data_IF_672553342767
#
_entry.id   IF_672553342767
#
_cell.length_a   1.000
_cell.length_b   1.000
_cell.length_c   1.000
_cell.angle_alpha   90.00
_cell.angle_beta   90.00
_cell.angle_gamma   90.00
#
_symmetry.space_group_name_H-M   'P 1'
#
loop_
_entity.id
_entity.type
_entity.pdbx_description
1 polymer ?
#
# COMPACT_ATOMS: atom_id res chain seq x y z
N UNK A 1 -0.04 -27.57 38.08
CA UNK A 1 -1.01 -26.78 37.86
C UNK A 1 -0.88 -25.17 37.83
N UNK A 2 0.23 -24.46 38.31
CA UNK A 2 0.17 -23.19 37.88
C UNK A 2 -0.05 -22.91 36.89
N UNK A 3 0.18 -23.32 35.68
CA UNK A 3 -0.19 -22.74 34.26
C UNK A 3 -1.44 -22.89 33.55
N UNK A 4 -2.00 -23.66 34.34
CA UNK A 4 -3.51 -23.72 34.16
C UNK A 4 -4.81 -22.59 34.98
N UNK A 5 -4.57 -22.01 35.60
CA UNK A 5 -4.67 -21.05 36.60
C UNK A 5 -4.31 -19.61 35.70
N UNK A 6 -2.99 -19.97 35.16
CA UNK A 6 -2.29 -18.59 34.49
C UNK A 6 -3.27 -18.00 33.47
N UNK A 7 -3.34 -19.61 32.47
CA UNK A 7 -3.89 -19.67 31.21
C UNK A 7 -5.52 -18.80 31.05
N UNK A 8 -6.63 -19.25 32.34
CA UNK A 8 -7.84 -19.21 32.83
C UNK A 8 -7.59 -17.54 33.07
N UNK A 9 -6.84 -17.71 33.90
CA UNK A 9 -6.71 -15.69 34.05
C UNK A 9 -6.58 -14.68 32.84
N UNK A 10 -5.47 -14.91 31.98
CA UNK A 10 -5.06 -14.55 31.01
C UNK A 10 -5.95 -14.34 29.75
N UNK A 11 -6.51 -15.48 29.71
CA UNK A 11 -7.74 -16.14 28.66
C UNK A 11 -9.19 -14.48 28.28
N UNK A 12 -9.85 -14.60 29.45
CA UNK A 12 -10.34 -13.25 29.89
C UNK A 12 -9.82 -11.61 29.45
N UNK A 13 -8.50 -11.61 30.09
CA UNK A 13 -7.34 -9.87 29.44
C UNK A 13 -7.18 -9.88 28.46
N UNK A 14 -6.75 -11.23 27.58
CA UNK A 14 -6.15 -11.17 26.45
C UNK A 14 -7.69 -10.55 25.13
N UNK A 15 -8.72 -11.47 25.52
CA UNK A 15 -10.54 -10.74 25.06
C UNK A 15 -10.14 -9.32 25.37
N UNK A 16 -9.94 -8.88 26.33
CA UNK A 16 -10.45 -7.36 27.06
C UNK A 16 -9.16 -6.70 26.07
N UNK A 17 -7.96 -6.72 25.97
CA UNK A 17 -6.72 -6.50 25.13
C UNK A 17 -7.48 -6.22 23.85
N UNK A 18 -7.75 -7.33 22.86
CA UNK A 18 -8.04 -7.25 21.82
C UNK A 18 -9.23 -6.69 21.58
N UNK A 19 -10.36 -6.87 22.13
CA UNK A 19 -11.58 -6.27 22.04
C UNK A 19 -11.12 -4.37 21.85
N UNK A 20 -10.05 -4.18 23.02
CA UNK A 20 -9.81 -2.67 22.83
C UNK A 20 -9.13 -2.44 21.93
N UNK A 21 -8.10 -2.93 21.56
CA UNK A 21 -7.64 -3.27 20.16
C UNK A 21 -8.32 -2.68 18.92
N UNK A 22 -9.20 -4.14 18.98
CA UNK A 22 -10.34 -3.87 17.80
C UNK A 22 -11.12 -2.43 17.52
N UNK A 23 -11.44 -1.80 19.31
CA UNK A 23 -12.25 -0.56 19.43
C UNK A 23 -11.41 0.25 19.13
N UNK A 24 -10.27 0.69 19.07
CA UNK A 24 -9.18 1.50 18.90
C UNK A 24 -8.76 1.70 17.09
N UNK A 25 -8.90 0.56 16.15
CA UNK A 25 -8.40 0.29 15.42
C UNK A 25 -10.10 0.68 14.84
N UNK A 26 -11.18 0.65 15.03
CA UNK A 26 -12.71 0.89 14.02
C UNK A 26 -12.93 2.16 14.94
N UNK A 27 -12.18 2.88 15.75
CA UNK A 27 -12.22 4.34 15.75
C UNK A 27 -11.30 4.86 14.90
N UNK A 28 -10.39 4.53 14.51
CA UNK A 28 -9.20 5.06 13.56
C UNK A 28 -10.18 5.01 12.22
N UNK A 29 -10.74 3.83 11.96
CA UNK A 29 -11.64 3.29 10.86
C UNK A 29 -13.05 4.22 10.95
N UNK A 30 -13.47 4.55 12.05
CA UNK A 30 -14.78 5.40 12.07
C UNK A 30 -14.14 6.99 11.84
N UNK A 31 -13.33 7.57 11.67
CA UNK A 31 -12.70 8.48 10.81
C UNK A 31 -12.82 8.42 9.04
N UNK A 32 -13.37 7.24 9.02
CA UNK A 32 -13.57 7.13 7.52
C UNK A 32 -15.11 8.18 7.20
N UNK A 33 -15.12 9.43 6.73
CA UNK A 33 -16.20 10.17 6.58
C UNK A 33 -16.10 9.87 5.26
N UNK A 34 -16.99 8.40 4.55
CA UNK A 34 -17.56 8.67 3.18
C UNK A 34 -16.30 7.13 2.45
N UNK A 35 -15.89 6.48 3.31
CA UNK A 35 -14.90 5.54 2.99
C UNK A 35 -13.62 5.95 1.69
N UNK A 36 -13.79 7.36 2.71
CA UNK A 36 -11.93 7.81 2.25
C UNK A 36 -11.01 7.55 3.73
N UNK A 37 -10.39 7.23 3.85
CA UNK A 37 -9.03 7.26 4.85
C UNK A 37 -8.75 8.33 4.64
N UNK A 38 -8.91 9.31 5.68
CA UNK A 38 -8.09 10.34 5.92
C UNK A 38 -6.88 10.85 6.20
N UNK A 39 -6.40 9.69 7.18
CA UNK A 39 -4.68 9.54 7.47
C UNK A 39 -3.93 9.83 6.52
N UNK A 40 -4.30 8.44 5.49
CA UNK A 40 -3.95 7.79 4.42
C UNK A 40 -3.84 9.00 3.33
N UNK A 41 -4.60 9.98 3.05
CA UNK A 41 -4.43 10.74 2.65
C UNK A 41 -3.74 12.12 2.92
N UNK A 42 -3.61 12.18 3.97
CA UNK A 42 -2.57 13.36 4.41
C UNK A 42 -1.25 12.54 4.35
N UNK A 43 -0.62 11.59 4.42
CA UNK A 43 -0.03 11.20 4.20
C UNK A 43 0.82 11.26 3.28
N UNK A 44 -0.30 10.90 1.71
CA UNK A 44 -0.15 11.15 0.53
C UNK A 44 0.15 12.57 0.15
N UNK A 45 -0.42 13.72 0.75
CA UNK A 45 -0.22 15.42 0.47
C UNK A 45 1.10 15.51 1.00
N UNK A 46 1.44 15.46 2.07
CA UNK A 46 2.93 15.53 2.75
C UNK A 46 4.19 14.83 2.19
N UNK A 47 3.80 14.08 0.97
CA UNK A 47 4.28 13.55 0.39
C UNK A 47 4.06 14.23 -0.92
N UNK A 48 3.20 14.62 -1.70
CA UNK A 48 3.47 15.28 -3.15
C UNK A 48 3.12 17.14 -2.74
N UNK A 49 3.25 17.69 -1.57
CA UNK A 49 3.43 18.86 -1.52
C UNK A 49 5.11 19.55 -1.83
N UNK A 50 6.09 18.66 -1.15
CA UNK A 50 7.60 19.35 -0.85
C UNK A 50 7.66 19.23 -2.75
N UNK A 51 7.75 17.93 -3.28
CA UNK A 51 7.64 17.96 -4.66
C UNK A 51 7.58 18.74 -5.58
N UNK A 52 6.28 19.61 -5.60
CA UNK A 52 5.64 20.33 -5.92
C UNK A 52 6.24 21.45 -5.83
N UNK A 53 6.17 22.12 -4.34
CA UNK A 53 7.41 23.32 -4.23
C UNK A 53 8.57 23.68 -5.13
N UNK A 54 9.17 22.34 -5.35
CA UNK A 54 10.43 22.68 -6.38
C UNK A 54 10.18 22.91 -7.61
N UNK A 55 9.03 22.94 -7.99
CA UNK A 55 8.23 22.99 -9.51
C UNK A 55 8.84 24.53 -10.11
N UNK A 56 9.54 25.13 -10.63
CA UNK A 56 9.59 26.06 -11.27
C UNK A 56 8.36 26.71 -12.64
N UNK A 57 7.30 27.51 -12.23
CA UNK A 57 6.29 27.74 -12.88
C UNK A 57 5.95 28.18 -14.09
N UNK A 58 7.40 29.22 -14.58
CA UNK A 58 7.99 30.04 -15.31
C UNK A 58 8.44 28.94 -16.17
N UNK A 59 8.85 27.57 -16.21
CA UNK A 59 10.23 26.74 -17.16
C UNK A 59 8.49 25.87 -17.41
N UNK A 60 7.62 25.66 -17.26
CA UNK A 60 6.59 25.36 -17.91
C UNK A 60 5.99 25.70 -18.99
N UNK A 61 6.19 26.52 -19.44
CA UNK A 61 5.76 27.66 -20.83
C UNK A 61 7.19 26.89 -21.96
N UNK A 62 7.52 26.40 -21.88
CA UNK A 62 8.71 25.26 -22.36
C UNK A 62 8.98 24.40 -22.50
N UNK A 63 7.84 23.43 -21.45
CA UNK A 63 7.82 21.78 -21.83
C UNK A 63 7.51 21.66 -23.00
N UNK A 64 7.16 22.42 -23.84
CA UNK A 64 6.40 21.87 -25.46
C UNK A 64 7.93 21.69 -26.16
N UNK A 65 8.61 22.45 -25.94
CA UNK A 65 10.20 22.21 -26.11
C UNK A 65 10.59 20.93 -26.09
N UNK A 66 10.70 20.06 -25.25
CA UNK A 66 11.24 19.14 -24.70
C UNK A 66 10.34 17.71 -24.77
N UNK A 67 9.45 17.85 -25.55
CA UNK A 67 8.03 16.79 -25.59
C UNK A 67 9.02 15.56 -26.12
N UNK A 68 10.36 15.16 -26.88
CA UNK A 68 10.55 14.41 -26.66
C UNK A 68 11.11 13.03 -25.36
N UNK A 69 11.93 14.03 -24.54
CA UNK A 69 12.28 13.64 -23.35
C UNK A 69 11.11 13.22 -21.98
N UNK A 70 10.16 14.01 -22.30
CA UNK A 70 9.01 13.93 -21.39
C UNK A 70 8.21 12.84 -21.75
N UNK A 71 7.92 12.51 -23.53
CA UNK A 71 7.09 11.44 -23.73
C UNK A 71 8.09 10.00 -23.36
N UNK A 72 9.50 9.81 -23.52
CA UNK A 72 9.97 8.95 -23.54
C UNK A 72 9.92 8.66 -21.39
N UNK A 73 10.02 9.59 -20.55
CA UNK A 73 9.89 9.69 -19.24
C UNK A 73 8.55 8.88 -18.95
N UNK A 74 7.35 10.04 -19.24
CA UNK A 74 5.93 9.08 -19.42
C UNK A 74 6.08 7.90 -19.62
N UNK A 75 6.52 7.30 -20.49
CA UNK A 75 6.32 6.25 -21.40
C UNK A 75 7.14 4.72 -20.46
N UNK A 76 8.55 4.97 -19.92
CA UNK A 76 9.15 4.17 -19.00
C UNK A 76 8.45 4.58 -17.60
N UNK A 77 7.78 5.56 -17.24
CA UNK A 77 7.23 5.86 -15.28
C UNK A 77 5.63 5.16 -15.83
N UNK A 78 4.82 5.40 -16.46
CA UNK A 78 3.49 4.86 -16.53
C UNK A 78 3.51 3.69 -17.97
N UNK A 79 3.90 3.20 -18.68
CA UNK A 79 3.76 1.93 -19.26
C UNK A 79 5.24 0.72 -18.81
N UNK A 80 6.35 1.10 -18.58
CA UNK A 80 7.70 0.42 -18.06
C UNK A 80 7.40 -0.30 -16.75
N UNK A 81 7.37 0.65 -15.63
CA UNK A 81 6.92 0.24 -14.34
C UNK A 81 5.61 -0.87 -14.14
N UNK A 82 4.50 -0.41 -14.68
CA UNK A 82 3.58 -1.40 -13.96
C UNK A 82 3.67 -2.51 -14.93
N UNK A 83 3.62 -2.73 -16.03
CA UNK A 83 4.27 -3.82 -16.48
C UNK A 83 5.05 -4.53 -16.39
N UNK A 84 6.36 -4.07 -16.05
CA UNK A 84 7.38 -4.72 -15.86
C UNK A 84 7.17 -5.43 -13.92
N UNK A 85 6.06 -4.80 -13.24
CA UNK A 85 5.44 -5.01 -11.93
C UNK A 85 4.91 -6.39 -12.27
N UNK A 86 4.04 -6.52 -12.92
CA UNK A 86 2.79 -7.67 -13.52
C UNK A 86 4.10 -8.70 -13.77
N UNK A 87 4.79 -8.23 -14.80
CA UNK A 87 5.42 -9.63 -15.37
C UNK A 87 6.47 -10.00 -14.22
N UNK A 88 6.81 -9.41 -13.12
CA UNK A 88 8.03 -9.91 -12.09
C UNK A 88 7.05 -10.25 -11.17
N UNK A 89 5.93 -10.16 -10.56
CA UNK A 89 4.66 -10.57 -10.08
C UNK A 89 4.26 -11.98 -10.32
N UNK A 90 4.01 -12.27 -11.59
CA UNK A 90 3.61 -13.30 -12.67
C UNK A 90 4.44 -14.21 -12.34
N UNK A 91 5.97 -14.32 -12.64
CA UNK A 91 6.64 -14.87 -13.23
C UNK A 91 7.07 -15.14 -11.46
N UNK A 92 7.34 -14.73 -10.32
CA UNK A 92 7.93 -14.81 -9.54
C UNK A 92 7.20 -15.76 -8.53
N UNK A 93 5.65 -15.37 -8.29
CA UNK A 93 4.83 -15.41 -7.68
C UNK A 93 4.09 -16.88 -8.14
N UNK A 94 3.79 -16.43 -9.76
CA UNK A 94 3.35 -17.58 -10.34
C UNK A 94 4.01 -19.15 -10.73
N UNK A 95 5.15 -18.86 -10.73
CA UNK A 95 6.37 -19.94 -10.93
C UNK A 95 6.84 -19.91 -9.86
N UNK A 96 7.91 -18.92 -9.69
CA UNK A 96 8.95 -19.28 -8.92
C UNK A 96 7.97 -19.63 -7.21
N UNK A 97 7.57 -19.31 -6.48
CA UNK A 97 7.20 -18.99 -5.34
C UNK A 97 5.71 -19.70 -4.91
N UNK A 98 5.11 -20.51 -6.46
CA UNK A 98 4.32 -21.23 -6.13
C UNK A 98 4.27 -22.55 -5.18
N UNK A 99 5.24 -23.23 -4.83
CA UNK A 99 4.92 -24.37 -4.47
C UNK A 99 4.99 -23.83 -2.44
N UNK A 100 5.63 -22.15 -2.12
CA UNK A 100 5.86 -22.08 -0.87
C UNK A 100 4.47 -21.32 -0.94
N UNK A 101 3.54 -20.67 -1.78
CA UNK A 101 2.65 -20.03 -1.68
C UNK A 101 1.13 -20.82 -1.18
N UNK A 102 0.34 -20.69 -0.57
CA UNK A 102 -1.21 -21.09 -0.07
C UNK A 102 -1.60 -20.89 -1.41
N UNK A 103 -2.29 -21.49 -2.41
CA UNK A 103 -2.60 -21.52 -3.68
C UNK A 103 -3.88 -20.57 -3.90
N UNK A 104 -4.61 -20.42 -2.91
CA UNK A 104 -5.59 -19.72 -2.73
C UNK A 104 -5.53 -18.48 -2.69
N UNK A 105 -4.23 -17.83 -2.13
CA UNK A 105 -4.17 -16.70 -2.32
C UNK A 105 -2.92 -15.56 -3.27
N UNK A 106 -2.50 -17.06 -4.30
CA UNK A 106 -1.42 -16.29 -5.03
C UNK A 106 -2.04 -15.67 -5.80
N UNK A 107 -3.00 -15.45 -5.72
CA UNK A 107 -3.90 -14.29 -7.10
C UNK A 107 -4.08 -13.04 -6.11
N UNK A 108 -4.24 -12.90 -4.66
CA UNK A 108 -3.73 -11.88 -4.26
C UNK A 108 -2.83 -11.05 -3.98
N UNK A 109 -1.81 -11.99 -3.97
CA UNK A 109 -0.19 -11.54 -3.90
C UNK A 109 0.03 -11.00 -5.00
N UNK A 110 -0.61 -11.37 -6.66
CA UNK A 110 0.16 -11.02 -7.80
C UNK A 110 -0.68 -9.72 -7.65
N UNK A 111 -1.92 -9.38 -7.48
CA UNK A 111 -2.69 -7.98 -7.29
C UNK A 111 -1.98 -7.05 -6.13
N UNK A 112 -1.33 -7.59 -5.25
CA UNK A 112 -0.94 -6.31 -4.21
C UNK A 112 0.08 -5.98 -4.83
N UNK A 113 0.99 -7.35 -5.36
CA UNK A 113 2.22 -6.47 -6.13
C UNK A 113 2.13 -5.65 -7.48
N UNK A 114 1.30 -5.19 -8.51
CA UNK A 114 1.14 -4.74 -9.01
C UNK A 114 0.37 -3.49 -8.93
N UNK A 115 -0.68 -3.02 -7.80
CA UNK A 115 -1.13 -2.00 -7.25
C UNK A 115 0.00 -1.07 -6.34
#
# INVERSE_FOLDING_TARGET
MRNRISAFINLPIASIDRLALKAKLQAIGAVEYANVNIPMAALIWLMIIPMLVRIDFASLGKVGAYWRGIGVTLFVNWAVKPFSMALLGWLFIGYLFRPWLPADQIDSYIAGLII
#
